data_IF_662080237336
#
_entry.id   IF_662080237336
#
_cell.length_a   1.000
_cell.length_b   1.000
_cell.length_c   1.000
_cell.angle_alpha   90.00
_cell.angle_beta   90.00
_cell.angle_gamma   90.00
#
_symmetry.space_group_name_H-M   'P 1'
#
loop_
_entity.id
_entity.type
_entity.pdbx_description
1 polymer ?
#
# COMPACT_ATOMS: atom_id res chain seq x y z
N UNK A 1 0.54 5.93 14.92
CA UNK A 1 1.71 6.02 13.80
C UNK A 1 0.95 5.42 12.37
N UNK A 2 0.92 6.14 11.02
CA UNK A 2 0.58 5.97 9.91
C UNK A 2 1.61 5.69 8.75
N UNK A 3 1.81 4.63 8.18
CA UNK A 3 2.48 4.20 7.35
C UNK A 3 2.02 4.46 5.90
N UNK A 4 1.38 4.37 5.53
CA UNK A 4 0.46 5.11 4.08
C UNK A 4 -0.09 5.61 3.68
N UNK A 5 0.70 6.97 3.19
CA UNK A 5 0.29 8.39 3.05
C UNK A 5 0.65 9.00 1.62
N UNK A 6 0.02 9.49 0.97
CA UNK A 6 0.50 10.11 -0.37
C UNK A 6 0.24 11.97 -0.52
N UNK A 7 0.71 12.73 -0.86
CA UNK A 7 0.90 13.97 -1.17
C UNK A 7 0.49 14.60 -2.42
N UNK A 8 0.83 15.86 -2.57
CA UNK A 8 0.40 16.02 -4.33
C UNK A 8 2.04 15.80 -5.22
N UNK A 9 2.95 14.97 -4.58
CA UNK A 9 3.80 14.59 -5.25
C UNK A 9 3.39 12.89 -6.14
N UNK A 10 2.04 12.30 -5.33
CA UNK A 10 1.49 11.64 -6.16
C UNK A 10 0.27 12.05 -7.10
N UNK A 11 0.30 11.69 -8.38
CA UNK A 11 -1.11 12.53 -9.42
C UNK A 11 -2.60 12.30 -8.90
N UNK A 12 -3.00 11.24 -7.70
CA UNK A 12 -4.11 11.31 -7.04
C UNK A 12 -4.03 11.88 -5.86
N UNK A 13 -3.02 12.51 -5.12
CA UNK A 13 -2.76 12.80 -4.00
C UNK A 13 -2.86 14.79 -3.89
N UNK A 14 -2.82 14.86 -2.68
CA UNK A 14 -2.85 16.76 -2.54
C UNK A 14 -2.58 16.97 -1.44
N UNK A 15 -1.89 18.48 -1.25
CA UNK A 15 -1.45 19.11 -0.86
C UNK A 15 0.52 18.59 -0.32
N UNK A 16 1.33 19.26 -0.02
CA UNK A 16 2.33 19.20 0.52
C UNK A 16 2.65 18.43 2.12
N UNK A 17 3.97 17.90 1.66
CA UNK A 17 4.92 16.94 2.74
C UNK A 17 4.21 17.52 4.25
N UNK A 18 4.74 19.07 4.39
CA UNK A 18 4.92 20.03 5.40
C UNK A 18 3.06 20.32 5.96
N UNK A 19 1.75 20.26 5.08
CA UNK A 19 0.93 20.32 5.48
C UNK A 19 0.15 18.91 6.00
N UNK A 20 0.81 17.85 5.65
CA UNK A 20 0.82 16.37 6.44
C UNK A 20 1.48 16.20 7.87
N UNK A 21 2.65 17.02 8.00
CA UNK A 21 3.57 16.85 9.08
C UNK A 21 2.55 17.53 9.99
N UNK A 22 2.05 19.27 9.57
CA UNK A 22 1.75 20.03 10.69
C UNK A 22 0.33 19.46 11.13
N UNK A 23 -0.75 18.16 10.02
CA UNK A 23 -2.06 17.71 10.55
C UNK A 23 -1.14 16.67 11.51
N UNK A 24 -0.42 15.42 11.08
CA UNK A 24 0.26 14.90 11.85
C UNK A 24 0.67 14.90 13.29
N UNK A 25 1.15 16.37 13.25
CA UNK A 25 1.70 17.19 15.00
C UNK A 25 0.32 17.74 15.44
N UNK A 26 -0.98 17.88 14.65
CA UNK A 26 -2.65 18.42 15.53
C UNK A 26 -2.97 16.93 15.67
N UNK A 27 -2.40 15.41 15.08
CA UNK A 27 -3.40 14.29 15.35
C UNK A 27 -2.19 13.32 17.01
N UNK A 28 -0.85 14.08 17.22
CA UNK A 28 -0.27 13.47 18.19
C UNK A 28 0.41 12.23 17.57
N UNK A 29 0.50 12.46 16.23
CA UNK A 29 0.89 10.57 15.30
C UNK A 29 2.41 10.92 16.08
N UNK A 30 3.27 9.60 16.50
CA UNK A 30 4.17 9.84 16.71
C UNK A 30 5.07 9.41 15.09
N UNK A 31 5.15 8.55 14.68
CA UNK A 31 5.40 8.16 13.05
C UNK A 31 4.82 8.55 12.51
N UNK A 32 4.82 8.89 10.86
CA UNK A 32 4.38 9.02 9.21
C UNK A 32 4.81 9.18 8.55
N UNK A 33 4.88 7.80 7.75
CA UNK A 33 5.65 7.92 6.51
C UNK A 33 4.95 8.09 4.96
N UNK A 34 5.81 8.84 4.11
CA UNK A 34 5.53 9.17 3.02
C UNK A 34 5.60 8.31 2.28
N UNK A 35 4.76 7.80 1.43
CA UNK A 35 5.09 6.54 0.53
C UNK A 35 4.22 6.73 -0.84
N UNK A 36 4.81 7.97 -1.60
CA UNK A 36 4.12 8.49 -2.80
C UNK A 36 4.43 7.13 -3.84
N UNK A 37 3.38 6.49 -4.46
CA UNK A 37 3.25 6.07 -5.68
C UNK A 37 4.33 6.43 -6.78
N UNK A 38 5.52 4.85 -6.78
CA UNK A 38 6.44 4.95 -7.71
C UNK A 38 6.05 3.45 -8.31
N UNK A 39 5.30 3.58 -9.32
CA UNK A 39 4.79 2.72 -10.59
C UNK A 39 5.87 2.17 -11.46
N UNK A 40 6.54 0.59 -11.40
CA UNK A 40 7.12 0.21 -12.27
C UNK A 40 6.79 -0.12 -13.79
N UNK A 41 5.61 -0.06 -13.92
CA UNK A 41 5.10 -0.15 -15.37
C UNK A 41 5.34 1.09 -15.73
N UNK A 42 6.59 1.62 -16.43
CA UNK A 42 7.19 2.74 -17.53
C UNK A 42 5.84 3.60 -18.23
N UNK A 43 5.02 2.92 -18.29
CA UNK A 43 3.69 3.36 -19.27
C UNK A 43 2.78 3.14 -19.40
N UNK A 44 1.73 3.69 -19.09
CA UNK A 44 0.36 3.76 -18.98
C UNK A 44 -0.40 4.52 -20.36
N UNK A 45 -0.49 3.66 -21.52
CA UNK A 45 -1.09 4.08 -22.89
C UNK A 45 -2.26 4.16 -22.33
N UNK A 46 -2.69 5.19 -22.93
CA UNK A 46 -4.23 6.27 -23.03
C UNK A 46 -5.30 4.77 -23.26
N UNK A 47 -5.02 4.73 -24.92
CA UNK A 47 -5.74 3.49 -24.42
C UNK A 47 -6.07 2.51 -24.03
N UNK A 48 -5.18 2.18 -22.50
CA UNK A 48 -5.83 1.40 -21.78
C UNK A 48 -7.23 1.79 -20.51
N UNK A 49 -6.89 3.40 -19.98
CA UNK A 49 -7.70 3.94 -19.48
C UNK A 49 -8.66 4.66 -19.82
N UNK A 50 -8.95 4.58 -20.86
CA UNK A 50 -10.04 5.43 -21.98
C UNK A 50 -10.52 6.61 -20.79
N UNK A 51 -9.89 7.57 -20.21
CA UNK A 51 -9.94 8.44 -19.36
C UNK A 51 -8.86 9.44 -20.38
N UNK A 52 -9.51 10.75 -20.36
CA UNK A 52 -8.87 12.29 -20.71
C UNK A 52 -7.59 11.95 -20.07
N UNK A 53 -6.40 11.91 -21.01
CA UNK A 53 -5.11 11.98 -20.37
C UNK A 53 -4.88 13.22 -19.16
N UNK A 54 -4.86 13.17 -18.34
CA UNK A 54 -3.63 13.99 -17.11
C UNK A 54 -2.47 13.66 -18.01
N UNK A 55 -1.86 14.84 -18.35
CA UNK A 55 -0.45 14.60 -19.10
C UNK A 55 0.60 13.99 -18.09
N UNK A 56 0.45 14.05 -16.58
CA UNK A 56 1.30 13.32 -15.67
C UNK A 56 0.58 11.66 -15.54
N UNK A 57 -0.19 11.31 -15.99
CA UNK A 57 -0.36 9.64 -16.50
C UNK A 57 -0.04 8.77 -17.33
N UNK A 58 0.31 9.78 -18.54
CA UNK A 58 0.88 9.34 -19.70
C UNK A 58 2.41 8.58 -20.11
N UNK A 59 3.07 9.69 -18.64
CA UNK A 59 4.38 8.88 -18.25
C UNK A 59 4.65 8.57 -17.07
N UNK A 60 3.92 7.32 -16.27
CA UNK A 60 4.87 7.60 -15.14
C UNK A 60 6.14 7.66 -14.79
N UNK A 61 6.68 9.10 -14.23
CA UNK A 61 8.63 9.11 -14.36
C UNK A 61 8.47 8.68 -12.63
N UNK A 62 8.89 7.29 -12.69
CA UNK A 62 8.74 6.73 -11.31
C UNK A 62 10.65 7.89 -10.63
N UNK A 63 11.14 7.63 -11.08
CA UNK A 63 12.49 8.45 -10.61
C UNK A 63 12.25 9.67 -10.52
N UNK A 64 11.78 10.46 -10.83
CA UNK A 64 11.31 11.82 -10.20
C UNK A 64 10.44 11.89 -9.58
N UNK A 65 9.21 11.12 -9.02
CA UNK A 65 8.98 10.99 -7.99
C UNK A 65 8.98 10.79 -6.79
N UNK A 66 10.17 9.61 -6.89
CA UNK A 66 10.82 9.44 -6.01
C UNK A 66 11.92 10.06 -5.19
N UNK A 67 12.33 10.95 -6.08
CA UNK A 67 13.27 11.84 -5.84
C UNK A 67 12.55 12.92 -5.28
N UNK A 68 11.46 13.40 -5.64
CA UNK A 68 11.29 14.71 -5.27
C UNK A 68 10.49 14.03 -3.80
N UNK A 69 10.06 12.54 -3.52
CA UNK A 69 9.74 12.46 -2.29
C UNK A 69 10.49 12.23 -1.46
N UNK A 70 11.92 12.01 -1.57
CA UNK A 70 12.95 11.95 -0.65
C UNK A 70 13.88 13.12 -0.40
N UNK A 71 13.72 13.86 -0.93
CA UNK A 71 14.21 15.76 -1.14
C UNK A 71 12.97 16.02 0.01
N UNK A 72 11.92 16.04 -0.22
CA UNK A 72 10.62 17.20 0.34
C UNK A 72 10.82 16.52 2.06
N UNK A 73 10.55 15.01 2.12
CA UNK A 73 10.67 14.54 3.01
C UNK A 73 11.83 14.64 4.45
N UNK A 74 12.95 14.43 3.41
CA UNK A 74 14.31 14.84 4.35
C UNK A 74 14.52 16.09 4.77
N UNK A 75 13.82 17.12 3.90
CA UNK A 75 14.13 18.49 4.02
C UNK A 75 12.90 18.43 5.68
N UNK A 76 11.96 17.77 5.86
CA UNK A 76 11.49 17.98 7.12
C UNK A 76 11.34 17.14 8.09
N UNK A 77 12.28 16.54 7.67
CA UNK A 77 12.57 15.35 9.07
C UNK A 77 13.41 15.94 10.56
N UNK A 78 14.00 16.70 10.71
CA UNK A 78 14.26 17.44 11.65
C UNK A 78 13.83 18.53 12.30
N UNK A 79 12.98 19.49 11.58
CA UNK A 79 11.48 20.23 12.06
C UNK A 79 10.47 18.99 13.20
N UNK A 80 9.96 18.21 12.28
CA UNK A 80 9.29 17.05 12.72
C UNK A 80 10.08 16.39 13.62
N UNK A 81 11.25 16.18 13.71
CA UNK A 81 11.52 15.29 15.10
C UNK A 81 11.28 15.97 16.48
N UNK A 82 12.20 17.37 16.19
CA UNK A 82 11.95 18.32 17.26
C UNK A 82 10.99 18.49 17.67
N UNK A 83 9.72 18.38 17.04
CA UNK A 83 8.00 18.13 17.50
C UNK A 83 8.12 16.94 18.01
N UNK A 84 8.48 16.06 18.00
CA UNK A 84 8.27 14.25 18.54
C UNK A 84 7.35 13.53 17.35
N UNK A 85 7.56 14.19 16.35
CA UNK A 85 7.39 13.10 14.83
C UNK A 85 8.33 12.46 14.37
N UNK A 86 8.58 11.43 14.07
CA UNK A 86 9.29 10.78 13.00
C UNK A 86 8.93 10.69 11.84
N UNK A 87 9.11 11.05 10.96
CA UNK A 87 9.31 10.99 9.48
C UNK A 87 10.03 9.67 8.76
N UNK A 88 9.48 9.62 8.20
CA UNK A 88 9.77 7.91 7.11
C UNK A 88 10.12 8.28 5.94
N UNK A 89 10.78 8.02 5.45
CA UNK A 89 11.02 8.04 3.38
C UNK A 89 10.60 6.92 3.03
N UNK A 90 9.82 6.67 2.55
CA UNK A 90 9.18 5.51 2.02
C UNK A 90 8.24 5.88 0.62
N UNK A 91 7.98 4.34 0.10
CA UNK A 91 7.50 4.35 -1.05
C UNK A 91 6.33 3.14 -1.10
N UNK A 92 4.99 3.37 -2.35
CA UNK A 92 4.14 2.56 -2.65
C UNK A 92 4.99 2.44 -3.72
N UNK A 93 5.58 0.96 -3.80
CA UNK A 93 5.98 0.35 -4.95
C UNK A 93 4.61 -0.31 -5.88
N UNK A 94 4.21 0.14 -7.16
CA UNK A 94 2.80 0.00 -7.66
C UNK A 94 3.58 -1.43 -8.65
N UNK A 95 3.31 -2.40 -9.26
CA UNK A 95 3.40 -3.60 -10.02
C UNK A 95 4.75 -3.77 -9.89
N UNK A 96 5.55 -4.08 -9.13
CA UNK A 96 7.06 -4.54 -9.51
C UNK A 96 7.21 -5.85 -9.84
N UNK A 97 5.76 -6.51 -10.42
CA UNK A 97 6.00 -7.81 -11.34
C UNK A 97 6.16 -7.30 -13.29
N UNK A 98 5.95 -6.13 -13.07
CA UNK A 98 6.30 -5.70 -14.49
C UNK A 98 7.71 -5.38 -14.93
N UNK A 99 8.26 -5.19 -13.90
CA UNK A 99 9.93 -5.24 -14.31
C UNK A 99 10.84 -5.54 -12.78
N UNK A 100 10.72 -7.15 -12.36
CA UNK A 100 11.42 -7.84 -10.84
C UNK A 100 13.24 -6.69 -11.22
N UNK A 101 13.60 -6.50 -12.07
CA UNK A 101 15.20 -6.24 -12.26
C UNK A 101 15.23 -4.35 -11.82
N UNK A 102 13.92 -3.61 -12.17
CA UNK A 102 13.72 -2.68 -12.14
C UNK A 102 13.52 -1.80 -11.31
N UNK A 103 12.65 -2.44 -10.28
CA UNK A 103 12.21 -2.84 -9.15
C UNK A 103 12.97 -3.09 -8.34
N UNK A 104 13.91 -4.10 -8.25
CA UNK A 104 15.12 -3.91 -7.31
C UNK A 104 16.16 -3.00 -7.26
N UNK A 105 16.33 -2.17 -8.47
CA UNK A 105 17.24 -0.98 -8.35
C UNK A 105 16.76 -0.15 -7.79
N UNK A 106 15.46 0.16 -7.92
CA UNK A 106 14.67 1.53 -7.40
C UNK A 106 14.67 1.03 -5.94
N UNK A 107 14.43 0.47 -5.47
CA UNK A 107 14.46 -0.29 -3.80
C UNK A 107 15.67 -0.28 -3.30
N UNK A 108 16.54 -0.36 -4.20
CA UNK A 108 18.16 -0.39 -3.16
C UNK A 108 18.52 1.24 -2.87
N UNK A 109 17.64 2.10 -3.29
CA UNK A 109 18.16 3.29 -2.93
C UNK A 109 18.20 3.33 -1.24
N UNK A 110 19.70 3.71 -1.09
CA UNK A 110 19.67 3.40 0.87
C UNK A 110 19.16 4.86 1.72
N UNK A 111 18.53 6.04 0.84
CA UNK A 111 17.41 7.04 1.90
C UNK A 111 16.14 6.24 2.03
N UNK A 112 16.02 5.21 1.35
CA UNK A 112 14.79 4.69 1.93
C UNK A 112 14.30 4.06 3.33
N UNK A 113 13.71 4.55 3.90
CA UNK A 113 12.95 3.79 5.05
C UNK A 113 12.27 2.65 4.84
N UNK A 114 11.48 2.30 3.85
CA UNK A 114 9.91 1.63 3.89
C UNK A 114 9.53 1.46 2.45
N UNK A 115 9.46 0.20 2.23
CA UNK A 115 8.62 0.02 0.57
C UNK A 115 7.17 -0.92 0.95
N UNK A 116 6.62 -0.26 0.65
CA UNK A 116 5.28 -1.23 0.44
C UNK A 116 5.32 -1.71 -1.06
N UNK A 117 4.88 -2.89 -1.22
CA UNK A 117 4.41 -3.58 -2.58
C UNK A 117 3.40 -3.56 -3.40
N UNK A 118 2.68 -2.96 -4.18
CA UNK A 118 1.38 -3.23 -4.00
C UNK A 118 1.01 -3.72 -5.97
N UNK A 119 -0.28 -3.99 -5.82
CA UNK A 119 -0.78 -4.14 -7.06
C UNK A 119 -1.80 -4.04 -7.76
N UNK A 120 -1.91 -3.07 -8.18
CA UNK A 120 -3.15 -1.48 -8.88
C UNK A 120 -3.62 -2.54 -10.11
N UNK A 121 -3.06 -2.77 -10.66
CA UNK A 121 -3.29 -3.55 -12.12
C UNK A 121 -2.66 -4.81 -12.29
N UNK A 122 -3.37 -5.45 -13.32
CA UNK A 122 -2.73 -6.47 -13.83
C UNK A 122 -1.58 -6.23 -15.31
N UNK A 123 -0.67 -7.35 -15.19
CA UNK A 123 0.02 -7.50 -16.81
C UNK A 123 -0.91 -6.94 -17.72
N UNK A 124 -0.78 -6.14 -18.75
CA UNK A 124 -1.33 -5.51 -19.52
C UNK A 124 -2.53 -5.47 -19.81
N UNK A 125 -2.94 -4.88 -18.46
CA UNK A 125 -4.42 -4.24 -18.05
C UNK A 125 -4.37 -2.78 -17.34
N UNK A 126 -5.42 -2.27 -17.75
CA UNK A 126 -5.49 -0.63 -16.90
C UNK A 126 -6.03 -1.28 -15.12
N UNK A 127 -5.77 -0.12 -14.72
CA UNK A 127 -5.94 -0.10 -13.08
C UNK A 127 -7.20 -0.72 -12.90
N UNK A 128 -7.65 -1.52 -11.58
CA UNK A 128 -8.71 -2.03 -11.12
C UNK A 128 -9.78 -0.88 -11.21
N UNK A 129 -9.45 0.53 -11.01
CA UNK A 129 -10.17 1.79 -10.67
C UNK A 129 -10.96 1.86 -12.19
N UNK A 130 -10.04 1.32 -13.46
CA UNK A 130 -10.65 1.73 -14.73
C UNK A 130 -11.63 1.04 -15.21
N UNK A 131 -11.84 -0.15 -14.77
CA UNK A 131 -12.22 -1.57 -15.59
C UNK A 131 -13.97 -1.26 -15.39
N UNK A 132 -14.38 -1.81 -16.93
CA UNK A 132 -16.06 -1.95 -16.81
C UNK A 132 -16.32 -3.29 -16.18
N UNK A 133 -16.57 -3.67 -14.86
CA UNK A 133 -16.54 -4.54 -14.17
C UNK A 133 -18.18 -5.53 -14.90
N UNK A 134 -19.08 -4.90 -15.61
CA UNK A 134 -20.07 -5.16 -16.13
C UNK A 134 -19.86 -6.28 -17.58
N UNK A 135 -18.44 -6.08 -18.00
CA UNK A 135 -17.65 -6.79 -19.02
C UNK A 135 -16.85 -7.75 -18.48
N UNK A 136 -16.77 -7.99 -17.26
CA UNK A 136 -15.42 -8.55 -16.70
C UNK A 136 -15.71 -9.94 -16.35
N UNK A 137 -15.05 -10.73 -16.90
CA UNK A 137 -15.12 -12.18 -15.94
C UNK A 137 -14.46 -12.58 -14.42
N UNK A 138 -15.30 -12.01 -13.65
CA UNK A 138 -14.58 -11.19 -12.40
C UNK A 138 -13.78 -13.07 -11.59
N UNK A 139 -14.12 -14.00 -11.79
CA UNK A 139 -13.38 -14.96 -11.45
C UNK A 139 -12.18 -15.03 -12.15
N UNK A 140 -12.40 -15.18 -13.20
CA UNK A 140 -11.22 -15.19 -13.93
C UNK A 140 -9.67 -14.06 -13.30
N UNK A 141 -10.94 -12.73 -13.25
CA UNK A 141 -9.69 -11.38 -12.82
C UNK A 141 -9.26 -11.69 -11.07
N UNK A 142 -9.87 -12.48 -10.30
CA UNK A 142 -9.02 -12.68 -9.10
C UNK A 142 -8.01 -13.62 -9.01
N UNK A 143 -8.77 -14.43 -9.76
CA UNK A 143 -7.34 -15.65 -10.33
C UNK A 143 -6.27 -15.35 -10.62
N UNK A 144 -5.83 -14.84 -11.47
CA UNK A 144 -5.11 -13.97 -12.03
C UNK A 144 -4.51 -13.23 -10.67
N UNK A 145 -5.03 -11.99 -9.96
CA UNK A 145 -4.84 -10.61 -8.98
C UNK A 145 -4.20 -11.64 -8.54
N UNK A 146 -4.45 -12.83 -7.50
CA UNK A 146 -3.43 -13.54 -6.67
C UNK A 146 -2.42 -14.42 -7.15
N UNK A 147 -2.71 -14.89 -8.36
CA UNK A 147 -1.32 -15.39 -9.18
C UNK A 147 -0.21 -14.74 -9.23
N UNK A 148 -0.97 -13.45 -9.67
CA UNK A 148 1.17 -12.43 -9.55
C UNK A 148 0.81 -11.63 -8.46
N UNK A 149 -0.10 -11.86 -7.38
CA UNK A 149 0.51 -11.04 -5.96
C UNK A 149 1.18 -12.47 -5.38
N UNK A 150 1.39 -13.35 -5.72
CA UNK A 150 2.15 -14.60 -4.91
C UNK A 150 3.43 -14.42 -5.59
N UNK A 151 3.57 -13.86 -7.52
CA UNK A 151 4.88 -13.61 -8.12
C UNK A 151 5.77 -12.58 -7.37
N UNK A 152 4.97 -11.28 -6.67
CA UNK A 152 5.61 -10.18 -5.79
C UNK A 152 5.86 -10.77 -4.59
N UNK A 153 4.97 -11.39 -3.88
CA UNK A 153 5.27 -12.28 -2.34
C UNK A 153 6.49 -12.92 -2.34
N UNK A 154 7.08 -13.57 -3.59
CA UNK A 154 7.99 -14.93 -3.87
C UNK A 154 9.28 -13.69 -4.07
N UNK A 155 8.98 -12.74 -4.70
CA UNK A 155 10.09 -12.16 -5.18
C UNK A 155 10.31 -11.48 -3.67
N UNK A 156 9.83 -10.78 -2.96
CA UNK A 156 10.21 -10.86 -1.52
C UNK A 156 11.10 -8.96 -1.49
N UNK A 157 11.75 -8.45 -2.55
CA UNK A 157 12.13 -7.40 -2.47
C UNK A 157 11.67 -6.02 -1.57
N UNK A 158 10.80 -5.62 -0.94
CA UNK A 158 10.13 -4.85 -0.19
C UNK A 158 9.85 -5.37 1.18
N UNK A 159 8.83 -4.74 2.16
CA UNK A 159 9.00 -4.96 3.44
C UNK A 159 7.59 -5.42 3.98
N UNK A 160 6.64 -4.67 3.14
CA UNK A 160 5.31 -4.90 3.18
C UNK A 160 4.30 -5.26 2.20
N UNK A 161 3.47 -6.23 1.87
CA UNK A 161 2.60 -6.19 0.66
C UNK A 161 1.26 -4.85 1.40
N UNK A 162 0.92 -4.44 0.24
CA UNK A 162 0.29 -3.28 0.33
C UNK A 162 -1.47 -3.87 0.34
N UNK A 163 -2.67 -3.20 0.57
CA UNK A 163 -3.67 -3.51 0.73
C UNK A 163 -4.32 -4.60 0.20
N UNK A 164 -4.22 -5.56 0.59
CA UNK A 164 -4.14 -7.28 0.35
C UNK A 164 -6.23 -7.23 -0.33
N UNK A 165 -6.29 -7.80 -1.62
CA UNK A 165 -7.86 -7.41 -1.87
C UNK A 165 -8.02 -6.30 -2.35
N UNK A 166 -6.88 -5.10 -3.01
CA UNK A 166 -7.47 -4.34 -3.88
C UNK A 166 -8.54 -4.03 -4.59
N UNK A 167 -8.71 -5.28 -5.46
CA UNK A 167 -10.04 -4.84 -6.93
C UNK A 167 -11.17 -5.01 -5.66
N UNK A 168 -11.43 -5.78 -4.34
CA UNK A 168 -12.61 -5.54 -3.75
C UNK A 168 -12.96 -3.88 -3.29
N UNK A 169 -12.38 -3.17 -3.63
CA UNK A 169 -12.76 -1.33 -3.35
C UNK A 169 -13.62 -1.10 -4.58
N UNK A 170 -13.12 -1.93 -5.83
CA UNK A 170 -13.82 -1.11 -6.98
C UNK A 170 -15.16 -2.54 -7.48
N UNK A 171 -15.00 -3.81 -7.39
CA UNK A 171 -15.66 -4.94 -7.22
C UNK A 171 -16.91 -5.06 -6.41
N UNK A 172 -16.77 -5.01 -4.97
CA UNK A 172 -17.53 -5.29 -3.95
C UNK A 172 -18.39 -3.49 -3.87
N UNK A 173 -17.55 -2.95 -3.42
CA UNK A 173 -17.63 -1.36 -3.00
C UNK A 173 -18.53 -0.21 -4.52
N UNK A 174 -17.80 -0.60 -5.22
CA UNK A 174 -18.48 0.87 -6.51
C UNK A 174 -19.70 -0.07 -7.80
N UNK A 175 -19.01 -1.65 -7.70
CA UNK A 175 -19.88 -2.27 -8.63
C UNK A 175 -20.94 -2.85 -8.08
N UNK A 176 -20.51 -2.99 -6.51
CA UNK A 176 -21.55 -3.69 -5.88
C UNK A 176 -21.74 -5.42 -6.42
N UNK A 177 -20.71 -5.95 -6.78
CA UNK A 177 -20.75 -7.68 -7.18
C UNK A 177 -19.97 -8.29 -6.10
N UNK A 178 -20.91 -8.88 -5.12
CA UNK A 178 -20.03 -10.14 -4.29
C UNK A 178 -19.03 -10.87 -4.67
N UNK A 179 -17.75 -11.09 -4.17
CA UNK A 179 -16.80 -11.30 -4.49
C UNK A 179 -16.75 -12.75 -3.64
N UNK A 180 -16.99 -13.94 -3.33
CA UNK A 180 -16.68 -14.81 -2.86
C UNK A 180 -15.11 -14.94 -2.61
N UNK A 181 -14.10 -15.02 -1.74
CA UNK A 181 -12.70 -15.25 -1.74
C UNK A 181 -12.29 -16.85 -1.32
N UNK A 182 -12.92 -17.60 -1.06
CA UNK A 182 -13.14 -19.28 -0.91
C UNK A 182 -12.37 -20.02 -1.82
N UNK A 183 -12.66 -19.55 -3.25
CA UNK A 183 -12.10 -20.45 -4.13
C UNK A 183 -10.33 -20.12 -4.15
N UNK A 184 -9.93 -18.80 -3.71
CA UNK A 184 -8.62 -18.37 -3.38
C UNK A 184 -8.02 -18.40 -2.61
N UNK A 185 -8.37 -19.46 -1.58
CA UNK A 185 -7.75 -19.31 0.07
C UNK A 185 -6.31 -20.14 -0.08
N UNK A 186 -6.42 -20.83 -1.31
CA UNK A 186 -4.72 -21.39 -0.80
C UNK A 186 -3.83 -20.66 -1.47
N UNK A 187 -4.40 -20.01 -2.68
CA UNK A 187 -3.24 -18.57 -3.31
C UNK A 187 -2.84 -17.67 -1.98
N UNK A 188 -3.62 -17.45 -1.80
CA UNK A 188 -4.02 -16.79 -0.63
C UNK A 188 -3.04 -17.43 0.84
N UNK A 189 -3.08 -18.05 1.39
CA UNK A 189 -2.47 -19.06 2.06
C UNK A 189 -1.31 -19.17 1.35
N UNK A 190 -0.71 -19.25 0.08
CA UNK A 190 0.68 -19.55 -0.48
C UNK A 190 1.37 -17.79 -0.47
N UNK A 191 0.53 -16.72 -1.15
CA UNK A 191 1.07 -15.66 -0.61
C UNK A 191 1.40 -15.31 0.64
N UNK A 192 0.99 -15.57 2.15
CA UNK A 192 1.50 -15.56 3.65
C UNK A 192 2.16 -15.86 3.73
N UNK A 193 2.82 -17.60 3.82
CA UNK A 193 3.63 -18.58 3.86
C UNK A 193 4.99 -17.69 3.15
N UNK A 194 4.40 -16.91 1.90
CA UNK A 194 6.09 -16.72 1.05
C UNK A 194 6.78 -15.27 1.81
N UNK A 195 5.42 -14.35 2.03
CA UNK A 195 5.77 -13.20 3.15
C UNK A 195 6.33 -13.77 4.84
N UNK A 196 5.81 -14.95 5.52
CA UNK A 196 6.36 -15.23 6.09
C UNK A 196 8.14 -15.87 6.28
N UNK A 197 7.75 -16.48 5.58
CA UNK A 197 9.70 -17.26 5.15
C UNK A 197 10.37 -15.93 4.86
N UNK A 198 9.97 -15.04 3.89
CA UNK A 198 11.31 -14.17 3.57
C UNK A 198 11.20 -13.32 5.06
N UNK A 199 10.63 -13.16 5.89
CA UNK A 199 10.86 -11.95 6.84
C UNK A 199 9.94 -10.62 6.31
N UNK A 200 8.89 -11.19 5.19
CA UNK A 200 8.54 -9.83 4.97
C UNK A 200 6.71 -10.09 5.78
N UNK A 201 5.79 -8.32 5.56
CA UNK A 201 4.97 -7.80 6.36
C UNK A 201 3.58 -8.19 5.43
N UNK A 202 2.86 -7.86 6.39
CA UNK A 202 1.59 -6.97 5.47
C UNK A 202 1.12 -6.00 6.21
N UNK A 203 0.48 -5.10 5.06
CA UNK A 203 -0.31 -3.99 5.82
C UNK A 203 -1.91 -3.92 6.10
N UNK A 204 -2.08 -3.35 6.87
CA UNK A 204 -3.15 -3.57 7.12
C UNK A 204 -4.19 -1.74 7.49
N UNK A 205 -4.67 -2.17 5.68
CA UNK A 205 -5.01 -0.76 5.07
C UNK A 205 -6.34 -0.34 5.37
N UNK A 206 -6.51 0.98 6.11
CA UNK A 206 -7.89 1.31 6.58
C UNK A 206 -8.38 2.40 5.65
N UNK A 207 -8.00 2.50 4.33
CA UNK A 207 -8.97 2.95 3.69
C UNK A 207 -10.06 2.51 2.92
N UNK A 208 -10.54 1.63 2.92
CA UNK A 208 -11.83 0.66 2.53
C UNK A 208 -13.09 1.21 3.74
N UNK A 209 -12.82 1.82 5.03
CA UNK A 209 -13.57 2.18 5.82
C UNK A 209 -14.34 3.92 5.25
N UNK A 210 -13.60 4.71 4.73
CA UNK A 210 -13.68 5.42 4.35
C UNK A 210 -14.71 5.75 2.85
N UNK A 211 -14.21 4.20 2.23
CA UNK A 211 -14.74 3.77 1.24
C UNK A 211 -16.36 3.32 0.82
N UNK A 212 -16.93 3.29 -0.41
CA UNK A 212 -18.04 2.21 -0.49
C UNK A 212 -18.15 0.42 0.44
N UNK A 213 -16.49 0.14 -0.53
CA UNK A 213 -16.59 -1.12 0.58
C UNK A 213 -16.80 -1.04 1.89
N UNK A 214 -16.12 -0.22 2.85
CA UNK A 214 -16.68 -0.06 4.23
C UNK A 214 -16.36 -1.30 5.35
N UNK A 215 -15.34 -1.71 4.61
CA UNK A 215 -14.35 -2.25 5.10
C UNK A 215 -12.94 -2.17 4.92
N UNK A 216 -11.49 -2.84 6.31
CA UNK A 216 -10.34 -2.92 5.99
C UNK A 216 -9.63 -3.79 4.40
N UNK A 217 -8.35 -3.71 4.62
CA UNK A 217 -7.65 -4.48 3.14
C UNK A 217 -6.04 -4.79 4.30
N UNK A 218 -6.10 -6.00 4.84
CA UNK A 218 -7.50 -7.24 4.54
C UNK A 218 -8.34 -6.90 5.81
N UNK A 219 -9.19 -8.23 5.75
CA UNK A 219 -10.42 -8.05 6.84
C UNK A 219 -9.76 -8.76 8.25
N UNK A 220 -10.61 -8.77 8.69
CA UNK A 220 -10.08 -9.82 10.43
C UNK A 220 -9.81 -11.54 9.88
N UNK A 221 -10.46 -11.63 8.85
CA UNK A 221 -10.63 -13.25 8.86
C UNK A 221 -9.40 -13.45 8.22
N UNK A 222 -8.74 -12.64 7.03
CA UNK A 222 -7.54 -12.58 6.59
C UNK A 222 -6.34 -12.28 7.43
N UNK A 223 -6.55 -11.41 8.28
CA UNK A 223 -5.13 -11.12 9.38
C UNK A 223 -4.58 -12.39 10.32
N UNK A 224 -6.32 -13.53 10.61
CA UNK A 224 -6.09 -14.50 11.30
C UNK A 224 -5.48 -15.57 10.27
N UNK A 225 -5.78 -15.87 9.04
CA UNK A 225 -5.06 -16.89 8.59
C UNK A 225 -3.52 -16.30 8.55
N UNK A 226 -2.88 -15.11 8.15
CA UNK A 226 -1.65 -14.76 7.82
C UNK A 226 -1.19 -15.07 9.04
N UNK A 227 -1.70 -14.95 10.53
CA UNK A 227 -1.04 -15.11 11.51
C UNK A 227 -1.21 -16.76 11.70
N UNK A 228 -2.06 -17.33 11.44
CA UNK A 228 -1.80 -19.37 10.84
C UNK A 228 -0.40 -19.44 9.93
N UNK A 229 -0.59 -18.50 8.88
CA UNK A 229 0.59 -18.56 8.33
C UNK A 229 1.84 -18.60 8.85
N UNK A 230 2.12 -18.01 10.04
CA UNK A 230 3.60 -17.53 10.55
C UNK A 230 4.01 -15.95 10.55
N UNK A 231 2.74 -15.32 9.91
CA UNK A 231 3.24 -13.86 9.78
C UNK A 231 2.77 -13.07 10.97
N UNK A 232 3.92 -12.04 11.29
CA UNK A 232 4.53 -11.43 12.34
C UNK A 232 4.53 -9.89 12.14
N UNK A 233 4.31 -9.69 10.87
CA UNK A 233 4.75 -8.35 10.95
C UNK A 233 3.84 -7.50 10.12
N UNK A 234 3.40 -6.69 10.55
CA UNK A 234 2.15 -5.80 10.51
C UNK A 234 2.55 -4.67 10.33
N UNK A 235 2.25 -3.44 9.93
CA UNK A 235 1.99 -1.69 9.66
C UNK A 235 0.46 -1.50 9.67
N UNK A 236 0.22 -0.62 9.81
CA UNK A 236 -0.78 0.46 9.46
C UNK A 236 -0.72 1.52 8.62
N UNK A 237 -1.53 1.78 7.47
CA UNK A 237 -1.72 2.66 6.50
C UNK A 237 -3.41 2.99 6.70
N UNK A 238 -3.36 4.50 6.55
CA UNK A 238 -4.64 5.00 6.25
C UNK A 238 -4.88 5.11 4.72
N UNK A 239 -3.74 4.95 3.85
CA UNK A 239 -3.58 5.36 2.12
C UNK A 239 -4.12 6.29 2.24
N UNK A 240 -4.28 7.53 2.60
CA UNK A 240 -4.57 9.27 3.04
C UNK A 240 -4.04 9.45 1.57
N UNK A 241 -4.85 10.56 1.15
CA UNK A 241 -4.45 11.47 -0.44
C UNK A 241 -4.52 12.71 0.00
N UNK A 242 -4.74 12.96 1.10
CA UNK A 242 -4.91 14.24 1.56
C UNK A 242 -4.71 14.35 3.29
N UNK A 243 -4.28 15.98 3.97
CA UNK A 243 -3.95 15.58 5.13
C UNK A 243 -4.98 15.62 6.34
N UNK A 244 -6.31 15.67 5.67
CA UNK A 244 -7.53 15.70 6.64
C UNK A 244 -7.54 14.24 6.61
N UNK A 245 -7.26 12.92 6.00
CA UNK A 245 -7.69 11.80 5.79
C UNK A 245 -6.02 10.72 6.90
N UNK A 246 -5.48 11.38 6.98
CA UNK A 246 -4.57 11.05 7.81
C UNK A 246 -4.90 10.17 8.90
N UNK A 247 -4.42 9.02 9.51
CA UNK A 247 -4.96 7.91 10.57
C UNK A 247 -5.96 7.60 10.73
N UNK A 248 -7.38 8.05 9.61
CA UNK A 248 -8.33 7.91 9.85
C UNK A 248 -8.52 6.24 10.15
N UNK A 249 -9.38 5.72 10.64
CA UNK A 249 -9.85 4.09 10.65
C UNK A 249 -8.26 3.43 11.59
N UNK A 250 -7.58 4.00 12.12
CA UNK A 250 -6.02 3.17 12.52
C UNK A 250 -6.84 2.63 13.75
N UNK A 251 -6.86 3.42 14.94
CA UNK A 251 -8.02 2.99 16.03
C UNK A 251 -8.75 1.71 15.94
N UNK A 252 -9.37 1.79 14.92
CA UNK A 252 -10.32 0.37 14.48
C UNK A 252 -9.84 -0.48 13.92
N UNK A 253 -8.40 -0.03 12.98
CA UNK A 253 -7.19 -0.76 12.64
C UNK A 253 -6.46 -1.86 13.85
N UNK A 254 -6.29 -0.86 14.87
CA UNK A 254 -5.57 -1.17 15.79
C UNK A 254 -6.57 -2.59 16.60
N UNK A 255 -7.72 -2.37 16.93
CA UNK A 255 -8.87 -3.41 17.93
C UNK A 255 -8.97 -4.50 17.09
N UNK A 256 -8.72 -4.03 15.63
CA UNK A 256 -8.97 -5.75 14.44
C UNK A 256 -7.78 -6.78 14.63
N UNK A 257 -6.46 -5.79 14.52
CA UNK A 257 -5.11 -6.56 14.98
C UNK A 257 -5.03 -7.40 15.76
N UNK A 258 -5.13 -6.78 17.24
CA UNK A 258 -5.82 -7.09 18.42
C UNK A 258 -6.63 -8.74 18.41
N UNK A 259 -7.72 -8.17 17.91
CA UNK A 259 -8.74 -9.41 17.56
C UNK A 259 -7.63 -10.55 16.89
N UNK A 260 -7.05 -10.20 15.75
CA UNK A 260 -6.40 -11.08 15.19
C UNK A 260 -5.77 -11.96 15.92
N UNK A 261 -5.29 -11.80 16.88
CA UNK A 261 -3.82 -12.07 18.24
C UNK A 261 -2.94 -11.69 18.21
N UNK A 262 -2.54 -10.04 16.68
CA UNK A 262 -1.55 -9.33 16.98
C UNK A 262 -0.98 -8.82 18.44
N UNK A 263 -0.30 -8.52 18.81
CA UNK A 263 0.40 -7.69 20.48
C UNK A 263 1.02 -6.87 19.72
N UNK A 264 2.20 -6.56 19.38
CA UNK A 264 2.82 -5.69 18.05
C UNK A 264 2.29 -5.47 16.90
N UNK A 265 2.68 -4.09 16.44
CA UNK A 265 3.09 -3.64 14.80
C UNK A 265 4.42 -3.58 15.02
N UNK A 266 4.73 -2.78 13.43
CA UNK A 266 5.87 -1.97 13.53
C UNK A 266 5.78 -1.03 12.20
N UNK A 267 6.96 -0.42 12.32
CA UNK A 267 7.25 0.98 11.07
C UNK A 267 8.71 0.64 10.77
N UNK A 268 9.16 1.05 9.92
CA UNK A 268 10.78 0.21 9.23
C UNK A 268 11.60 1.51 9.42
N UNK A 269 12.62 1.38 10.05
CA UNK A 269 13.81 2.77 9.91
C UNK A 269 15.04 1.66 8.98
N UNK A 270 15.45 2.43 7.96
CA UNK A 270 16.22 2.13 7.06
C UNK A 270 15.81 0.52 6.54
N UNK A 271 14.64 0.27 6.22
CA UNK A 271 14.72 -0.99 6.11
C UNK A 271 14.38 -1.94 6.97
N UNK A 272 14.67 -1.69 7.71
CA UNK A 272 14.68 -2.33 9.29
C UNK A 272 13.18 -2.38 9.96
N UNK A 273 12.44 -3.32 10.99
CA UNK A 273 11.03 -2.99 11.96
C UNK A 273 11.47 -3.05 13.18
N UNK A 274 10.96 -1.50 13.25
CA UNK A 274 11.01 -0.57 14.73
C UNK A 274 9.42 -1.31 15.42
N UNK A 275 9.57 -2.39 16.27
CA UNK A 275 8.07 -2.85 16.69
C UNK A 275 7.68 -1.95 17.76
N UNK A 276 6.27 -2.23 18.18
CA UNK A 276 5.58 -1.56 19.57
C UNK A 276 4.33 -2.11 19.47
N UNK A 277 4.10 -1.95 20.98
CA UNK A 277 2.83 -2.86 21.68
C UNK A 277 1.85 -2.19 21.43
N UNK A 278 0.73 -2.91 21.22
CA UNK A 278 -0.71 -2.68 20.61
C UNK A 278 -1.46 -2.61 21.84
#
# INVERSE_FOLDING_TARGET
>A
MDCHTHTGISPDGSGMVAGHVEQAKKLGLPVLAFTEHVEMNRYFPQAHYNILPRNEWEIFDHAAVLEQSLEAVTAAKEQAAAAGLTLLCGMEMGQPNADFGLSAAVGADARLDFIIASLHELLDRPDFFCLDYSQENIPALMEQYFDQLYDICRWGKFDVLGHLTYPLRYIEGEAGIPVPLEPYLEQIRCCFRALAENGKGIELNTSGYRQKYGKPFPTLEYLKLYREQGGEVLTFGSDAHCAEDLAKGIAEGVELAKAAGFTRACYFVQRKPVYITL
#
